data_IF_431925642681
#
_entry.id   IF_431925642681
#
_cell.length_a   1.000
_cell.length_b   1.000
_cell.length_c   1.000
_cell.angle_alpha   90.00
_cell.angle_beta   90.00
_cell.angle_gamma   90.00
#
_symmetry.space_group_name_H-M   'P 1'
#
loop_
_entity.id
_entity.type
_entity.pdbx_description
1 polymer ?
#
# COMPACT_ATOMS: atom_id res chain seq x y z
N UNK A 1 -11.11 10.66 -19.48
CA UNK A 1 -11.13 9.56 -18.36
C UNK A 1 -10.98 8.19 -19.19
N UNK A 2 -9.86 7.82 -18.54
CA UNK A 2 -9.83 6.18 -18.95
C UNK A 2 -10.43 5.22 -18.72
N UNK A 3 -10.49 3.67 -19.09
CA UNK A 3 -11.23 2.98 -18.83
C UNK A 3 -10.86 2.45 -16.72
N UNK A 4 -9.34 2.52 -16.87
CA UNK A 4 -9.27 2.06 -15.39
C UNK A 4 -9.86 3.38 -14.12
N UNK A 5 -9.60 4.72 -14.90
CA UNK A 5 -10.57 5.22 -13.66
C UNK A 5 -12.11 5.19 -13.24
N UNK A 6 -12.54 4.39 -14.74
CA UNK A 6 -14.12 4.35 -14.46
C UNK A 6 -13.75 2.89 -13.46
N UNK A 7 -13.27 2.17 -13.48
CA UNK A 7 -13.11 0.70 -13.03
C UNK A 7 -12.89 0.98 -11.57
N UNK A 8 -11.57 1.95 -11.19
CA UNK A 8 -11.63 2.63 -9.52
C UNK A 8 -12.60 3.15 -9.18
N UNK A 9 -13.63 3.74 -9.84
CA UNK A 9 -15.03 3.94 -9.30
C UNK A 9 -15.83 3.42 -8.87
N UNK A 10 -16.12 2.40 -10.25
CA UNK A 10 -17.17 1.30 -10.02
C UNK A 10 -16.82 0.07 -8.60
N UNK A 11 -15.19 0.14 -8.71
CA UNK A 11 -14.89 -0.94 -7.22
C UNK A 11 -14.86 0.02 -5.99
N UNK A 12 -14.25 1.40 -5.79
CA UNK A 12 -14.50 1.79 -4.77
C UNK A 12 -13.14 2.02 -4.62
N UNK A 13 -12.40 1.72 -5.05
CA UNK A 13 -11.02 1.53 -5.06
C UNK A 13 -10.23 2.74 -5.26
N UNK A 14 -9.03 3.32 -5.00
CA UNK A 14 -7.96 4.45 -5.69
C UNK A 14 -6.84 4.20 -6.42
N UNK A 15 -6.55 4.50 -7.35
CA UNK A 15 -5.56 3.88 -8.12
C UNK A 15 -4.51 3.63 -7.78
N UNK A 16 -3.79 2.69 -8.05
CA UNK A 16 -2.64 2.25 -7.76
C UNK A 16 -2.47 1.83 -6.35
N UNK A 17 -3.92 2.09 -5.67
CA UNK A 17 -3.31 1.33 -3.96
C UNK A 17 -3.97 0.14 -4.32
N UNK A 18 -3.28 -0.77 -3.64
CA UNK A 18 -3.26 -2.17 -3.05
C UNK A 18 -5.02 -2.06 -2.01
N UNK A 19 -5.25 -3.64 -2.93
CA UNK A 19 -6.69 -4.04 -2.03
C UNK A 19 -6.50 -5.78 -2.14
N UNK A 20 -7.30 -5.94 -1.22
CA UNK A 20 -7.42 -7.52 -1.37
C UNK A 20 -9.23 -7.92 -1.31
N UNK A 21 -9.33 -9.32 -1.53
CA UNK A 21 -10.46 -9.80 -1.17
C UNK A 21 -10.84 -10.55 0.08
N UNK A 22 -12.15 -10.55 0.41
CA UNK A 22 -12.09 -11.42 1.91
C UNK A 22 -12.20 -12.56 1.74
N UNK A 23 -12.49 -13.05 0.54
CA UNK A 23 -12.60 -14.21 0.44
C UNK A 23 -10.80 -14.93 0.07
N UNK A 24 -9.99 -14.04 -0.01
CA UNK A 24 -8.53 -14.62 -0.40
C UNK A 24 -7.46 -13.71 -0.48
N UNK A 25 -7.16 -13.98 1.29
CA UNK A 25 -6.02 -12.54 1.65
C UNK A 25 -4.75 -13.17 0.93
N UNK A 26 -4.48 -13.87 0.92
CA UNK A 26 -3.05 -14.00 -0.06
C UNK A 26 -2.53 -13.37 -1.61
N UNK A 27 -3.93 -12.92 -1.92
CA UNK A 27 -3.51 -12.46 -3.13
C UNK A 27 -3.90 -10.63 -3.32
N UNK A 28 -3.23 -9.95 -3.64
CA UNK A 28 -3.25 -8.76 -3.79
C UNK A 28 -3.50 -8.21 -4.82
N UNK A 29 -4.50 -6.95 -4.67
CA UNK A 29 -4.71 -6.40 -6.29
C UNK A 29 -4.62 -5.26 -6.32
N UNK A 30 -4.37 -4.47 -7.95
CA UNK A 30 -4.68 -2.90 -7.51
C UNK A 30 -4.86 -2.66 -9.06
N UNK A 31 -5.22 -1.26 -9.62
CA UNK A 31 -5.89 -0.94 -10.77
C UNK A 31 -4.87 0.27 -10.70
N UNK A 32 -3.82 0.17 -12.03
CA UNK A 32 -2.89 0.96 -12.25
C UNK A 32 -3.54 1.80 -13.68
N UNK A 33 -3.35 2.70 -14.39
CA UNK A 33 -3.30 3.39 -15.41
C UNK A 33 -3.59 2.41 -16.51
N UNK A 34 -3.12 1.56 -16.29
CA UNK A 34 -3.30 0.91 -17.89
C UNK A 34 -3.63 -0.08 -17.52
N UNK A 35 -3.28 -1.17 -16.34
CA UNK A 35 -3.98 -2.71 -16.33
C UNK A 35 -4.49 -2.65 -14.68
N UNK A 36 -4.87 -4.13 -14.48
CA UNK A 36 -5.72 -4.47 -13.74
C UNK A 36 -4.71 -5.55 -13.14
N UNK A 37 -3.90 -5.41 -12.22
CA UNK A 37 -2.83 -6.53 -11.53
C UNK A 37 -2.84 -7.08 -10.78
N UNK A 38 -2.18 -8.11 -10.20
CA UNK A 38 -2.73 -8.87 -9.04
C UNK A 38 -1.26 -9.21 -8.70
N UNK A 39 -0.62 -9.61 -7.64
CA UNK A 39 0.26 -10.11 -6.58
C UNK A 39 0.15 -11.02 -5.80
N UNK A 40 1.02 -12.59 -5.71
CA UNK A 40 1.01 -13.13 -4.66
C UNK A 40 1.25 -12.57 -3.27
N UNK A 41 0.82 -12.32 -2.21
CA UNK A 41 1.60 -12.20 -0.95
C UNK A 41 2.92 -12.67 -0.87
N UNK A 42 4.01 -11.78 -0.82
CA UNK A 42 5.43 -12.03 -0.20
C UNK A 42 6.31 -12.13 -1.49
N UNK A 43 5.62 -11.55 -2.51
CA UNK A 43 5.97 -11.89 -4.22
C UNK A 43 6.06 -10.62 -4.35
N UNK A 44 7.17 -10.12 -5.07
CA UNK A 44 7.58 -8.55 -5.95
C UNK A 44 6.43 -8.55 -7.43
N UNK A 45 6.08 -9.40 -7.76
CA UNK A 45 5.62 -9.81 -9.29
C UNK A 45 4.52 -9.91 -9.52
N UNK A 46 4.58 -8.34 -10.51
CA UNK A 46 2.78 -7.83 -10.60
C UNK A 46 2.63 -8.84 -11.82
N UNK A 47 1.51 -9.29 -12.16
CA UNK A 47 0.53 -9.82 -13.21
C UNK A 47 -0.27 -9.15 -13.80
N UNK A 48 -0.75 -8.65 -15.05
CA UNK A 48 -1.95 -8.43 -15.52
C UNK A 48 -3.03 -9.73 -15.23
N UNK A 49 -3.88 -9.15 -15.28
CA UNK A 49 -5.10 -9.84 -14.82
C UNK A 49 -5.58 -10.44 -16.20
N UNK A 50 -6.38 -12.08 -16.21
CA UNK A 50 -7.39 -11.97 -17.03
C UNK A 50 -8.90 -11.50 -17.14
N UNK A 51 -9.19 -10.95 -18.45
CA UNK A 51 -10.78 -10.00 -18.30
C UNK A 51 -11.86 -10.73 -17.36
N UNK A 52 -11.76 -11.99 -17.70
CA UNK A 52 -13.18 -12.69 -16.56
C UNK A 52 -12.45 -12.98 -15.62
N UNK A 53 -11.48 -12.17 -14.69
CA UNK A 53 -11.06 -12.67 -13.48
C UNK A 53 -11.43 -11.11 -13.06
N UNK A 54 -11.44 -9.83 -13.83
CA UNK A 54 -11.94 -8.57 -13.53
C UNK A 54 -13.09 -8.92 -13.51
N UNK A 55 -14.02 -8.95 -14.05
CA UNK A 55 -15.59 -9.49 -14.59
C UNK A 55 -16.18 -9.72 -12.91
N UNK A 56 -15.39 -11.16 -12.91
CA UNK A 56 -15.41 -11.61 -11.26
C UNK A 56 -15.43 -10.83 -9.86
N UNK A 57 -14.11 -9.70 -9.96
CA UNK A 57 -14.45 -8.51 -9.00
C UNK A 57 -15.83 -7.59 -9.10
N UNK A 58 -15.63 -7.26 -10.32
CA UNK A 58 -16.81 -6.41 -10.53
C UNK A 58 -18.22 -6.81 -10.18
N UNK A 59 -18.02 -7.90 -10.28
CA UNK A 59 -19.81 -9.10 -9.83
C UNK A 59 -20.11 -9.09 -8.69
N UNK A 60 -18.66 -9.10 -7.93
CA UNK A 60 -18.88 -9.33 -6.13
C UNK A 60 -17.75 -7.76 -5.38
N UNK A 61 -18.18 -6.88 -6.31
CA UNK A 61 -17.20 -6.32 -5.02
C UNK A 61 -17.57 -5.44 -4.02
N UNK A 62 -18.44 -6.41 -3.30
CA UNK A 62 -18.66 -6.09 -1.87
C UNK A 62 -17.90 -6.96 -0.85
N UNK A 63 -16.71 -7.83 -1.27
CA UNK A 63 -15.78 -8.30 -0.93
C UNK A 63 -14.24 -7.73 -1.12
N UNK A 64 -14.35 -6.75 -1.47
CA UNK A 64 -13.37 -5.76 -1.80
C UNK A 64 -13.59 -4.94 -0.57
N UNK A 65 -11.28 -5.25 0.48
CA UNK A 65 -11.61 -4.84 1.25
C UNK A 65 -10.04 -4.01 1.18
N UNK A 66 -9.60 -2.46 1.36
CA UNK A 66 -8.48 -1.87 1.23
C UNK A 66 -7.46 -2.85 2.04
N UNK A 67 -5.75 -2.81 1.82
CA UNK A 67 -5.16 -3.37 1.93
C UNK A 67 -4.48 -2.88 3.65
N UNK A 68 -4.41 -1.37 3.27
CA UNK A 68 -3.85 -0.34 4.38
C UNK A 68 -4.89 0.39 4.86
N UNK A 69 -5.45 0.54 6.12
CA UNK A 69 -5.77 1.58 7.10
C UNK A 69 -5.44 2.83 6.70
N UNK A 70 -6.87 3.38 6.33
CA UNK A 70 -6.98 5.01 5.88
C UNK A 70 -7.59 5.61 6.99
N UNK A 71 -7.06 6.91 8.01
CA UNK A 71 -7.47 7.90 8.59
C UNK A 71 -8.82 8.30 8.23
N UNK A 72 -10.06 8.66 8.47
CA UNK A 72 -10.75 9.75 8.51
C UNK A 72 -10.43 10.85 8.34
N UNK A 73 -11.13 11.75 7.68
CA UNK A 73 -10.94 13.68 7.36
C UNK A 73 -10.98 14.16 8.70
N UNK A 74 -9.26 14.42 9.24
CA UNK A 74 -9.05 15.03 10.44
C UNK A 74 -8.58 14.25 11.93
N UNK A 75 -8.55 12.84 11.13
CA UNK A 75 -8.08 11.96 12.06
C UNK A 75 -6.57 11.53 12.36
N UNK A 76 -6.14 11.67 13.55
CA UNK A 76 -4.95 11.24 13.87
C UNK A 76 -4.28 10.07 13.27
N UNK A 77 -3.16 10.52 13.04
CA UNK A 77 -2.29 9.29 12.33
C UNK A 77 -0.73 9.03 12.70
N UNK A 78 -0.44 7.98 12.42
CA UNK A 78 1.47 7.48 12.89
C UNK A 78 2.30 7.77 11.53
N UNK A 79 3.61 7.99 11.47
CA UNK A 79 4.35 7.23 10.17
C UNK A 79 5.47 6.91 10.98
N UNK A 80 6.46 5.86 10.15
CA UNK A 80 7.70 6.21 10.38
C UNK A 80 8.61 7.13 10.14
N UNK A 81 9.25 7.86 11.05
CA UNK A 81 10.12 9.07 10.67
C UNK A 81 11.24 8.36 10.87
N UNK A 82 12.40 8.29 10.52
CA UNK A 82 13.91 8.20 10.70
C UNK A 82 14.68 8.91 11.20
N UNK A 83 14.33 10.10 11.01
CA UNK A 83 15.00 11.23 11.73
C UNK A 83 14.70 12.05 12.55
N UNK A 84 13.87 11.27 13.67
CA UNK A 84 13.20 11.17 15.06
C UNK A 84 13.83 10.51 16.05
N UNK A 85 14.16 10.81 17.08
CA UNK A 85 14.47 9.51 17.96
C UNK A 85 13.74 8.85 18.54
N UNK A 86 12.10 8.97 18.36
CA UNK A 86 11.07 8.03 18.43
C UNK A 86 10.70 7.04 17.26
N UNK A 87 11.11 7.54 16.15
CA UNK A 87 11.32 6.49 15.14
C UNK A 87 10.04 6.67 14.44
N UNK A 88 8.95 7.79 14.74
CA UNK A 88 7.55 7.61 14.67
C UNK A 88 7.11 9.46 14.42
N UNK A 89 6.20 10.06 13.35
CA UNK A 89 6.03 10.81 13.71
C UNK A 89 4.10 11.01 13.63
N UNK A 90 3.58 12.29 13.86
CA UNK A 90 2.45 11.48 14.30
C UNK A 90 1.46 13.34 13.53
N UNK A 91 0.44 13.16 12.79
CA UNK A 91 -0.63 14.30 11.87
C UNK A 91 -1.95 13.65 12.02
N UNK A 92 -2.69 14.43 11.75
CA UNK A 92 -3.76 14.94 11.18
C UNK A 92 -3.80 14.27 9.83
N UNK A 93 -4.88 13.74 9.42
CA UNK A 93 -5.88 13.49 7.90
C UNK A 93 -5.72 14.86 7.52
N UNK A 94 -5.60 15.23 5.74
CA UNK A 94 -6.23 16.15 5.56
C UNK A 94 -6.46 15.82 4.07
N UNK A 95 -5.88 15.02 3.50
CA UNK A 95 -5.92 13.94 1.95
C UNK A 95 -5.08 15.00 1.35
N UNK A 96 -3.61 15.24 1.78
CA UNK A 96 -3.24 16.06 0.95
C UNK A 96 -2.48 15.03 -0.13
N UNK A 97 -1.39 15.77 -0.86
CA UNK A 97 -0.97 14.77 -2.30
C UNK A 97 0.20 14.10 -1.20
N UNK A 98 0.79 14.52 -0.27
CA UNK A 98 2.14 13.54 0.50
C UNK A 98 1.60 12.96 0.88
N UNK A 99 0.24 13.44 1.95
CA UNK A 99 -0.38 12.12 2.79
C UNK A 99 -0.73 10.46 1.75
N UNK A 100 -1.47 11.05 0.65
CA UNK A 100 -1.90 9.76 0.19
C UNK A 100 -1.04 9.05 -0.67
N UNK A 101 -0.10 9.87 -1.27
CA UNK A 101 1.48 9.39 -1.60
C UNK A 101 1.92 7.91 -0.19
N UNK A 102 2.28 8.45 0.91
CA UNK A 102 2.46 7.69 1.99
C UNK A 102 1.18 6.70 2.11
N UNK A 103 -0.06 7.43 2.22
CA UNK A 103 -0.79 5.96 2.81
C UNK A 103 -0.74 4.77 1.04
N UNK A 104 -0.38 5.09 0.17
CA UNK A 104 -0.49 4.14 -1.03
C UNK A 104 0.78 3.11 -1.05
N UNK A 105 2.12 3.59 -0.33
CA UNK A 105 3.09 2.60 -0.02
C UNK A 105 2.81 2.22 1.55
N UNK A 106 2.22 2.53 1.93
CA UNK A 106 1.42 1.68 3.27
C UNK A 106 2.37 1.99 4.68
N UNK A 107 2.30 3.78 4.83
CA UNK A 107 3.19 4.60 5.45
C UNK A 107 2.41 5.18 6.38
N UNK A 108 1.10 4.74 6.19
CA UNK A 108 0.05 5.42 7.35
C UNK A 108 -0.50 4.43 8.43
N UNK A 109 -0.54 4.65 9.95
CA UNK A 109 -0.94 3.47 10.74
C UNK A 109 -1.97 4.41 11.52
N UNK A 110 -2.40 3.43 12.09
CA UNK A 110 -3.27 3.98 13.56
C UNK A 110 -2.77 3.74 15.20
N UNK A 111 -1.29 3.33 15.04
CA UNK A 111 -0.63 3.24 16.12
C UNK A 111 0.77 3.36 15.96
N UNK A 112 1.20 4.12 17.07
CA UNK A 112 2.44 4.49 17.16
C UNK A 112 3.73 3.37 17.08
N UNK A 113 3.24 2.11 17.78
CA UNK A 113 4.18 0.86 17.94
C UNK A 113 4.20 0.28 16.26
N UNK A 114 3.39 0.48 15.56
CA UNK A 114 3.28 0.18 14.10
C UNK A 114 4.27 0.76 13.23
N UNK A 115 4.00 1.84 13.32
CA UNK A 115 5.12 3.14 12.85
C UNK A 115 6.58 2.62 13.32
N UNK A 116 6.80 2.64 14.71
CA UNK A 116 8.23 2.16 14.85
C UNK A 116 8.42 0.81 14.15
N UNK A 117 8.01 -0.22 14.36
CA UNK A 117 8.36 -1.06 13.55
C UNK A 117 8.49 -1.31 12.25
N UNK A 118 7.83 -0.38 11.41
CA UNK A 118 7.97 -0.13 10.11
C UNK A 118 9.28 0.45 10.02
N UNK A 119 9.65 1.82 11.09
CA UNK A 119 10.90 2.64 10.85
C UNK A 119 11.87 1.40 10.92
N UNK A 120 11.84 0.42 11.72
CA UNK A 120 12.99 -0.43 12.28
C UNK A 120 13.24 -1.46 11.54
N UNK A 121 12.33 -1.75 10.40
CA UNK A 121 12.26 -2.60 9.12
C UNK A 121 13.30 -1.61 8.21
N UNK A 122 12.86 -0.63 7.89
CA UNK A 122 13.53 0.31 6.63
C UNK A 122 15.07 0.37 7.52
N UNK A 123 15.06 0.71 8.45
CA UNK A 123 16.48 0.86 8.98
C UNK A 123 17.54 -0.35 8.58
N UNK A 124 17.03 -1.66 8.91
CA UNK A 124 17.18 -2.94 9.01
C UNK A 124 17.81 -3.31 7.28
N UNK A 125 17.01 -2.84 6.53
CA UNK A 125 16.79 -3.06 5.08
C UNK A 125 17.89 -1.94 4.61
N UNK A 126 17.75 -0.81 5.37
CA UNK A 126 19.49 0.19 4.78
C UNK A 126 20.54 -0.26 4.80
N UNK A 127 20.86 -0.67 6.48
CA UNK A 127 21.83 -1.66 6.85
C UNK A 127 22.31 -2.97 6.16
N UNK A 128 21.42 -3.34 5.99
CA UNK A 128 21.63 -4.91 4.82
C UNK A 128 21.66 -4.60 3.87
N UNK A 129 21.73 -3.61 3.12
CA UNK A 129 22.34 -2.77 1.63
C UNK A 129 23.19 -2.64 1.49
N UNK A 130 23.87 -1.83 2.44
CA UNK A 130 25.41 -1.25 2.51
C UNK A 130 25.84 -2.15 2.83
N UNK A 131 25.80 -3.40 3.98
CA UNK A 131 26.34 -4.06 4.45
C UNK A 131 26.64 -5.00 3.06
N UNK A 132 26.00 -5.51 2.02
CA UNK A 132 26.47 -5.65 0.91
C UNK A 132 27.00 -5.45 0.05
N UNK A 133 27.22 -4.15 -0.02
CA UNK A 133 27.56 -3.21 -0.81
C UNK A 133 29.44 -3.38 -0.62
N UNK A 134 29.45 -3.00 1.40
CA UNK A 134 30.68 -2.90 1.05
C UNK A 134 31.34 -4.38 1.32
N UNK A 135 30.58 -5.11 1.30
CA UNK A 135 31.09 -6.76 0.85
C UNK A 135 31.35 -7.07 -0.58
N UNK A 136 31.15 -6.44 -1.84
CA UNK A 136 31.15 -5.98 -2.91
C UNK A 136 32.61 -5.33 -3.60
N UNK A 137 32.81 -4.47 -3.22
CA UNK A 137 33.94 -3.37 -2.80
C UNK A 137 35.42 -4.33 -2.07
N UNK A 138 35.42 -5.14 -1.50
CA UNK A 138 36.47 -5.82 -1.04
C UNK A 138 36.63 -7.22 -2.38
#
# INVERSE_FOLDING_TARGET
MTITEDLCKILGVDMDVPFILTCNSKVIYKVTEIDVLFSRCNSNVWQQMLYKDVLYIIENKEIIQPLYWKPPMGGTYYFPKLDSKELYGKSRWQGTEEEQLLYARGMITDASSIAVDLANQMIRSVNNTRLHDYRMEM
#
